data_IF_989096597384
#
_entry.id   IF_989096597384
#
_cell.length_a   1.000
_cell.length_b   1.000
_cell.length_c   1.000
_cell.angle_alpha   90.00
_cell.angle_beta   90.00
_cell.angle_gamma   90.00
#
_symmetry.space_group_name_H-M   'P 1'
#
loop_
_entity.id
_entity.type
_entity.pdbx_description
1 polymer ?
#
# COMPACT_ATOMS: atom_id res chain seq x y z
N UNK A 1 -12.12 10.70 -15.31
CA UNK A 1 -11.52 11.93 -16.10
C UNK A 1 -10.97 10.73 -17.03
N UNK A 2 -11.24 9.28 -17.52
CA UNK A 2 -10.32 8.76 -18.43
C UNK A 2 -9.67 9.10 -19.71
N UNK A 3 -9.69 10.75 -20.37
CA UNK A 3 -9.38 11.02 -21.42
C UNK A 3 -8.19 11.64 -20.36
N UNK A 4 -7.71 12.11 -19.42
CA UNK A 4 -6.61 12.51 -18.67
C UNK A 4 -5.71 11.45 -17.90
N UNK A 5 -6.28 10.42 -17.69
CA UNK A 5 -5.44 9.44 -16.67
C UNK A 5 -5.61 8.31 -17.49
N UNK A 6 -4.52 7.87 -17.76
CA UNK A 6 -4.53 6.28 -18.79
C UNK A 6 -4.71 5.50 -17.87
N UNK A 7 -5.74 4.62 -18.12
CA UNK A 7 -6.57 3.47 -17.72
C UNK A 7 -5.67 2.33 -16.90
N UNK A 8 -4.06 1.71 -17.64
CA UNK A 8 -4.00 1.25 -17.46
C UNK A 8 -2.77 1.51 -15.96
N UNK A 9 -2.58 3.03 -16.02
CA UNK A 9 -1.73 3.81 -14.25
C UNK A 9 -2.49 3.43 -13.13
N UNK A 10 -4.06 3.60 -13.41
CA UNK A 10 -5.16 2.57 -12.29
C UNK A 10 -4.58 1.75 -11.44
N UNK A 11 -4.51 0.36 -12.59
CA UNK A 11 -4.01 -0.85 -12.31
C UNK A 11 -2.84 -1.15 -11.79
N UNK A 12 -1.68 -0.49 -12.57
CA UNK A 12 -0.43 -0.46 -11.62
C UNK A 12 -0.64 0.23 -10.73
N UNK A 13 -1.22 1.62 -10.38
CA UNK A 13 -1.12 2.03 -8.69
C UNK A 13 -1.90 0.95 -7.81
N UNK A 14 -2.82 0.00 -7.90
CA UNK A 14 -3.45 -0.64 -7.27
C UNK A 14 -2.37 -2.06 -7.38
N UNK A 15 -1.93 -2.49 -8.18
CA UNK A 15 -0.61 -3.35 -8.09
C UNK A 15 0.32 -2.95 -7.19
N UNK A 16 1.00 -2.06 -7.35
CA UNK A 16 2.25 -1.43 -6.84
C UNK A 16 1.72 -1.44 -4.74
N UNK A 17 0.16 -1.35 -4.84
CA UNK A 17 0.47 -1.27 -3.41
C UNK A 17 -0.31 -2.40 -2.66
N UNK A 18 0.07 -3.44 -3.80
CA UNK A 18 -0.51 -5.17 -3.61
C UNK A 18 1.16 -5.81 -3.46
N UNK A 19 1.97 -5.14 -3.49
CA UNK A 19 3.48 -5.61 -3.39
C UNK A 19 3.97 -5.33 -4.95
N UNK A 20 3.66 -5.30 -6.36
CA UNK A 20 4.41 -5.38 -7.26
C UNK A 20 5.02 -3.89 -7.56
N UNK A 21 6.45 -4.02 -6.68
CA UNK A 21 7.10 -2.63 -6.77
C UNK A 21 8.67 -3.21 -6.57
N UNK A 22 9.11 -2.46 -6.82
CA UNK A 22 11.42 -3.02 -7.33
C UNK A 22 11.70 -3.66 -5.98
N UNK A 23 11.41 -3.58 -4.48
CA UNK A 23 12.30 -3.91 -3.40
C UNK A 23 12.23 -5.37 -2.76
N UNK A 24 10.44 -5.58 -2.81
CA UNK A 24 9.85 -6.56 -2.01
C UNK A 24 8.55 -6.58 -2.79
N UNK A 25 8.02 -8.06 -2.32
CA UNK A 25 6.71 -8.40 -2.74
C UNK A 25 5.78 -8.22 -1.52
N UNK A 26 6.19 -7.20 -0.56
CA UNK A 26 5.10 -6.92 0.36
C UNK A 26 4.05 -6.03 0.30
N UNK A 27 2.42 -6.28 0.23
CA UNK A 27 1.44 -5.73 0.06
C UNK A 27 1.53 -4.27 1.14
N UNK A 28 1.29 -3.17 1.06
CA UNK A 28 1.02 -1.87 2.02
C UNK A 28 -0.93 -1.68 2.38
N UNK A 29 -1.54 -3.20 2.22
CA UNK A 29 -2.46 -3.37 2.64
C UNK A 29 -2.74 -4.66 3.74
N UNK A 30 -3.07 -4.27 4.51
CA UNK A 30 -2.60 -5.42 5.63
C UNK A 30 -3.40 -6.27 5.75
N UNK A 31 -3.09 -8.10 5.53
CA UNK A 31 -4.12 -8.48 5.30
C UNK A 31 -4.42 -9.06 3.29
N UNK A 32 -3.74 -8.39 2.52
CA UNK A 32 -3.76 -8.35 1.15
C UNK A 32 -2.71 -8.96 0.86
N UNK A 33 -2.99 -10.40 -0.15
CA UNK A 33 -1.62 -10.08 -0.78
C UNK A 33 -0.72 -11.50 -0.29
N UNK A 34 0.47 -11.64 -0.85
CA UNK A 34 1.02 -12.82 -0.24
C UNK A 34 1.70 -13.13 1.01
N UNK A 35 2.19 -11.39 1.25
CA UNK A 35 2.85 -11.01 2.34
C UNK A 35 2.46 -9.55 2.66
N UNK A 36 2.21 -9.11 4.00
CA UNK A 36 1.97 -7.38 4.02
C UNK A 36 3.06 -6.97 5.26
N UNK A 37 2.54 -6.35 4.75
CA UNK A 37 3.39 -5.23 6.01
C UNK A 37 2.50 -5.03 7.23
N UNK A 38 3.32 -5.25 8.36
CA UNK A 38 2.80 -4.96 10.03
C UNK A 38 2.30 -3.49 9.93
N UNK A 39 1.44 -3.08 10.73
CA UNK A 39 1.04 -1.74 11.17
C UNK A 39 1.43 -1.26 12.70
N UNK A 40 1.02 0.05 12.55
CA UNK A 40 1.25 0.29 14.01
C UNK A 40 0.22 1.48 13.53
N UNK A 41 0.07 1.69 15.29
CA UNK A 41 -0.98 2.98 15.33
C UNK A 41 -0.60 3.50 16.51
N UNK A 42 -1.19 4.79 16.94
CA UNK A 42 -1.48 5.65 18.50
C UNK A 42 0.34 5.38 18.89
N UNK A 43 0.19 4.75 20.40
CA UNK A 43 0.89 4.92 20.94
C UNK A 43 2.03 3.80 20.71
N UNK A 44 0.99 2.48 19.79
CA UNK A 44 1.41 0.80 20.39
C UNK A 44 2.87 0.73 19.39
N UNK A 45 4.06 1.55 19.31
CA UNK A 45 5.39 1.78 18.77
C UNK A 45 6.17 -0.18 18.90
N UNK A 46 5.38 -0.70 19.86
CA UNK A 46 6.59 -2.00 20.29
C UNK A 46 5.59 -3.43 19.50
N UNK A 47 3.99 -3.15 19.78
CA UNK A 47 3.53 -4.51 18.92
C UNK A 47 3.06 -4.34 17.61
N UNK A 48 3.55 -4.43 16.59
CA UNK A 48 2.91 -4.36 15.62
C UNK A 48 1.64 -5.41 15.46
N UNK A 49 0.40 -4.72 15.03
CA UNK A 49 -0.59 -5.43 14.51
C UNK A 49 -1.07 -5.84 13.60
N UNK A 50 -1.91 -6.89 13.15
CA UNK A 50 -2.50 -7.05 12.03
C UNK A 50 -3.80 -6.40 11.98
N UNK A 51 -3.71 -5.21 11.39
CA UNK A 51 -5.37 -4.47 11.31
C UNK A 51 -5.51 -4.70 9.73
N UNK A 52 -7.01 -5.84 9.50
CA UNK A 52 -7.40 -6.12 7.87
C UNK A 52 -7.49 -5.29 7.55
N UNK A 53 -6.87 -5.02 6.52
CA UNK A 53 -7.27 -3.87 5.42
C UNK A 53 -6.45 -2.31 5.50
N UNK A 54 -5.82 -2.19 6.79
CA UNK A 54 -4.73 -1.27 7.54
C UNK A 54 -4.54 -0.66 5.87
N UNK A 55 -4.13 0.54 5.68
CA UNK A 55 -2.98 0.86 4.66
C UNK A 55 -1.95 1.46 5.42
N UNK A 56 -0.79 1.01 5.04
CA UNK A 56 0.51 1.98 5.37
C UNK A 56 0.44 2.80 4.92
N UNK A 57 1.61 3.67 4.77
CA UNK A 57 1.88 5.12 3.94
C UNK A 57 3.19 4.39 2.43
N UNK A 58 3.66 3.43 2.66
CA UNK A 58 4.61 2.62 1.75
C UNK A 58 6.31 2.48 1.98
N UNK A 59 6.60 2.76 0.58
CA UNK A 59 7.93 2.39 0.90
C UNK A 59 9.06 4.04 1.85
N UNK A 60 9.90 4.19 2.53
CA UNK A 60 10.80 4.94 2.55
C UNK A 60 12.01 4.45 1.73
N UNK A 61 13.17 5.48 1.00
CA UNK A 61 13.78 5.37 0.14
C UNK A 61 15.41 6.09 0.98
N UNK A 62 15.83 4.98 2.00
CA UNK A 62 16.75 5.27 3.03
C UNK A 62 17.97 4.88 2.43
N UNK A 63 19.02 5.78 2.06
CA UNK A 63 20.50 5.33 2.00
C UNK A 63 21.38 5.06 3.12
N UNK A 64 21.94 4.11 3.10
CA UNK A 64 22.60 3.42 1.31
C UNK A 64 21.94 2.05 1.06
N UNK A 65 21.61 1.45 1.84
CA UNK A 65 20.63 0.13 1.85
C UNK A 65 18.99 0.42 1.92
N UNK A 66 18.44 0.85 2.22
CA UNK A 66 17.35 1.04 2.06
C UNK A 66 16.62 -0.29 2.96
N UNK A 67 16.95 -0.67 4.40
CA UNK A 67 16.58 -1.36 5.23
C UNK A 67 15.66 -1.27 5.82
N UNK A 68 14.57 -0.48 5.91
CA UNK A 68 13.59 0.43 6.14
C UNK A 68 12.80 -0.24 5.33
N UNK A 69 12.78 -0.74 4.20
CA UNK A 69 12.05 -1.79 3.52
C UNK A 69 11.75 -3.04 3.56
N UNK A 70 12.65 -3.56 4.69
CA UNK A 70 12.52 -4.67 5.03
C UNK A 70 11.64 -5.25 6.70
N UNK A 71 10.31 -6.11 6.14
CA UNK A 71 9.69 -6.26 7.23
C UNK A 71 9.63 -6.47 8.36
N UNK A 72 11.03 -7.12 9.22
CA UNK A 72 11.35 -6.93 10.27
C UNK A 72 12.02 -5.19 10.77
N UNK A 73 12.35 -4.23 9.94
CA UNK A 73 13.02 -3.30 10.46
C UNK A 73 12.15 -2.74 11.75
N UNK A 74 13.35 -1.91 12.16
CA UNK A 74 12.47 -1.37 13.45
C UNK A 74 11.25 -0.14 13.02
N UNK A 75 10.26 0.25 14.17
CA UNK A 75 9.37 0.77 14.00
C UNK A 75 9.55 2.10 13.03
N UNK A 76 8.98 2.75 11.89
CA UNK A 76 8.95 4.03 11.34
C UNK A 76 7.66 4.06 11.45
N UNK A 77 7.48 5.49 11.45
CA UNK A 77 5.96 6.00 11.54
C UNK A 77 5.79 6.50 9.69
N UNK A 78 6.53 6.94 8.52
CA UNK A 78 6.49 7.35 7.65
C UNK A 78 7.09 5.65 6.69
N UNK A 79 6.42 4.64 7.33
CA UNK A 79 6.62 3.48 6.14
C UNK A 79 5.38 2.39 6.84
N UNK A 80 4.90 2.79 8.27
CA UNK A 80 4.45 1.41 9.34
C UNK A 80 3.02 2.10 9.95
N UNK A 81 3.14 3.42 9.89
CA UNK A 81 1.78 3.88 10.26
C UNK A 81 0.07 3.72 9.70
N UNK A 82 -0.26 3.27 10.49
CA UNK A 82 -1.84 2.97 9.88
C UNK A 82 -2.84 4.37 9.88
N UNK A 83 -2.93 5.10 8.80
CA UNK A 83 -3.34 6.74 9.00
C UNK A 83 -4.25 6.38 8.31
N UNK A 84 -5.91 7.32 8.82
CA UNK A 84 -7.00 7.90 8.34
C UNK A 84 -7.01 8.31 6.83
N UNK A 85 -5.76 8.81 6.43
CA UNK A 85 -5.73 9.28 5.30
C UNK A 85 -5.17 8.65 3.87
N UNK A 86 -4.62 7.62 4.38
CA UNK A 86 -4.27 6.65 3.38
C UNK A 86 -5.40 5.86 2.83
N UNK A 87 -6.52 5.37 3.47
CA UNK A 87 -7.77 4.38 3.95
C UNK A 87 -8.65 5.15 2.70
N UNK A 88 -9.28 6.42 2.15
CA UNK A 88 -9.93 6.72 1.45
C UNK A 88 -9.17 6.41 -0.04
N UNK A 89 -7.92 7.12 -0.06
CA UNK A 89 -7.64 6.84 -1.72
C UNK A 89 -7.29 5.38 -1.65
N UNK A 90 -6.94 5.02 -1.29
CA UNK A 90 -7.11 3.08 -1.33
C UNK A 90 -8.31 2.89 -1.73
N UNK A 91 -9.63 3.33 -1.40
CA UNK A 91 -11.13 2.86 -1.16
C UNK A 91 -11.52 3.74 -3.26
N UNK A 92 -11.46 4.57 -3.06
CA UNK A 92 -11.14 5.44 -4.64
C UNK A 92 -10.45 4.82 -5.09
N UNK A 93 -9.05 4.46 -5.42
CA UNK A 93 -8.24 3.81 -6.00
C UNK A 93 -8.97 2.27 -6.35
N UNK A 94 -9.70 1.66 -5.66
CA UNK A 94 -10.11 0.76 -5.78
C UNK A 94 -11.36 0.62 -6.54
N UNK A 95 -12.49 1.60 -6.80
CA UNK A 95 -13.19 1.89 -7.06
C UNK A 95 -13.14 2.31 -8.76
N UNK A 96 -11.84 2.80 -8.75
CA UNK A 96 -11.79 3.44 -10.07
C UNK A 96 -11.25 2.35 -10.99
N UNK A 97 -10.62 1.13 -9.68
CA UNK A 97 -9.91 -0.21 -11.04
C UNK A 97 -11.44 -1.05 -11.43
N UNK A 98 -12.27 -1.29 -10.49
CA UNK A 98 -13.54 -1.34 -11.19
C UNK A 98 -14.18 -0.88 -12.23
N UNK A 99 -13.86 0.48 -12.03
CA UNK A 99 -14.80 0.83 -13.51
C UNK A 99 -13.92 0.79 -14.44
N UNK A 100 -12.34 0.51 -14.63
CA UNK A 100 -11.24 0.39 -15.84
C UNK A 100 -12.13 -1.34 -16.23
N UNK A 101 -12.09 -2.23 -15.18
CA UNK A 101 -12.08 -3.79 -15.64
C UNK A 101 -13.55 -3.21 -16.00
N UNK A 102 -14.85 -2.95 -15.67
CA UNK A 102 -16.28 -2.82 -16.21
C UNK A 102 -15.62 -2.52 -17.95
N UNK A 103 -15.14 -1.53 -17.83
CA UNK A 103 -15.30 -0.92 -19.18
C UNK A 103 -13.95 -1.63 -20.71
N UNK A 104 -13.54 -2.30 -19.64
CA UNK A 104 -12.32 -3.44 -20.71
C UNK A 104 -13.50 -4.63 -21.52
N UNK A 105 -14.55 -5.25 -20.10
CA UNK A 105 -14.79 -6.19 -20.08
C UNK A 105 -16.31 -6.31 -20.99
N UNK A 106 -16.71 -4.92 -21.58
CA UNK A 106 -17.71 -4.61 -22.60
C UNK A 106 -17.36 -4.31 -24.09
#
# INVERSE_FOLDING_TARGET
>A
YPELVDPGMVLKGLNYLYGNHPYNNLSFITGVGVATKKVAYGNNRADYNVIPGGVVPGLLMRKPDFMENKDDYPFLWGEKECCINSVPNYVMLNLACIEVADAINK
#
